data_IF_958197301581
#
_entry.id   IF_958197301581
#
_cell.length_a   1.000
_cell.length_b   1.000
_cell.length_c   1.000
_cell.angle_alpha   90.00
_cell.angle_beta   90.00
_cell.angle_gamma   90.00
#
_symmetry.space_group_name_H-M   'P 1'
#
loop_
_entity.id
_entity.type
_entity.pdbx_description
1 polymer ?
#
# COMPACT_ATOMS: atom_id res chain seq x y z
N UNK A 1 -9.10 7.10 18.51
CA UNK A 1 -9.14 7.70 17.37
C UNK A 1 -8.09 6.94 16.69
N UNK A 2 -8.60 6.43 15.67
CA UNK A 2 -7.83 5.48 14.71
C UNK A 2 -6.87 6.01 13.95
N UNK A 3 -5.58 5.93 13.73
CA UNK A 3 -4.42 6.18 13.23
C UNK A 3 -4.84 6.40 11.40
N UNK A 4 -4.82 7.62 10.84
CA UNK A 4 -5.03 7.58 9.87
C UNK A 4 -4.58 6.23 8.52
N UNK A 5 -4.88 6.34 7.41
CA UNK A 5 -4.14 5.15 6.43
C UNK A 5 -2.59 5.98 6.15
N UNK A 6 -2.63 6.95 5.43
CA UNK A 6 -1.71 7.95 5.72
C UNK A 6 -1.41 9.20 5.98
N UNK A 7 -0.14 9.17 6.83
CA UNK A 7 0.03 10.37 7.74
C UNK A 7 0.74 11.29 6.72
N UNK A 8 0.71 12.82 7.08
CA UNK A 8 1.80 13.93 6.70
C UNK A 8 3.16 13.09 6.55
N UNK A 9 3.71 13.71 5.77
CA UNK A 9 4.88 13.17 5.41
C UNK A 9 6.47 14.11 6.24
N UNK A 10 7.01 13.48 6.70
CA UNK A 10 8.43 13.51 7.38
C UNK A 10 9.45 13.88 6.22
N UNK A 11 10.33 14.82 6.56
CA UNK A 11 11.48 15.46 6.26
C UNK A 11 13.03 15.39 6.77
N UNK A 12 12.07 14.71 7.77
CA UNK A 12 13.45 15.12 9.45
C UNK A 12 14.36 13.91 9.21
N UNK A 13 15.28 13.61 8.10
CA UNK A 13 16.34 12.34 7.67
C UNK A 13 17.36 13.37 6.95
N UNK A 14 18.44 12.80 7.05
CA UNK A 14 20.01 13.18 6.54
C UNK A 14 19.43 13.50 4.92
N UNK A 15 18.79 12.93 4.35
CA UNK A 15 18.71 13.17 2.94
C UNK A 15 17.45 13.64 2.54
N UNK A 16 16.58 14.01 3.36
CA UNK A 16 15.77 14.83 3.42
C UNK A 16 14.26 14.35 2.76
N UNK A 17 14.37 12.98 2.15
CA UNK A 17 13.06 11.82 1.88
C UNK A 17 12.00 12.18 2.51
N UNK A 18 10.64 12.44 1.68
CA UNK A 18 9.61 12.05 2.31
C UNK A 18 9.22 10.84 2.82
N UNK A 19 9.08 10.92 4.40
CA UNK A 19 8.74 9.24 5.26
C UNK A 19 7.20 9.64 4.73
N UNK A 20 6.63 8.66 5.37
CA UNK A 20 5.01 8.29 5.08
C UNK A 20 4.90 7.46 6.31
N UNK A 21 4.42 7.67 7.12
CA UNK A 21 3.82 6.68 8.52
C UNK A 21 2.56 6.08 8.03
N UNK A 22 2.44 4.50 7.29
CA UNK A 22 1.15 4.12 7.24
C UNK A 22 0.39 3.29 8.60
N UNK A 23 -0.90 4.14 8.75
CA UNK A 23 -1.98 3.50 9.26
C UNK A 23 -2.02 2.26 8.78
N UNK A 24 -2.01 0.90 9.28
CA UNK A 24 -1.85 -0.08 8.56
C UNK A 24 -3.10 -0.98 8.80
N UNK A 25 -3.59 -0.84 10.00
CA UNK A 25 -4.71 -1.27 10.32
C UNK A 25 -6.00 -0.46 9.37
N UNK A 26 -6.04 0.49 9.45
CA UNK A 26 -6.95 1.47 8.59
C UNK A 26 -6.99 0.81 7.27
N UNK A 27 -5.63 0.73 6.87
CA UNK A 27 -5.11 0.21 5.15
C UNK A 27 -5.77 -1.01 4.96
N UNK A 28 -5.98 -2.12 5.76
CA UNK A 28 -6.27 -3.06 5.85
C UNK A 28 -7.45 -3.50 6.10
N UNK A 29 -8.67 -2.68 6.60
CA UNK A 29 -9.84 -2.58 6.91
C UNK A 29 -10.12 -1.56 5.67
N UNK A 30 -9.16 -0.94 4.98
CA UNK A 30 -9.87 -0.70 3.52
C UNK A 30 -10.07 -1.17 2.47
N UNK A 31 -8.76 -2.23 2.95
CA UNK A 31 -8.66 -3.11 1.22
C UNK A 31 -9.97 -4.23 1.33
N UNK A 32 -10.01 -5.27 2.88
CA UNK A 32 -11.35 -5.82 3.20
C UNK A 32 -12.58 -5.20 2.87
N UNK A 33 -12.99 -3.86 3.24
CA UNK A 33 -13.96 -3.45 2.97
C UNK A 33 -14.43 -3.11 1.45
N UNK A 34 -13.42 -2.65 0.63
CA UNK A 34 -13.11 -2.95 -0.89
C UNK A 34 -13.30 -4.07 -1.58
N UNK A 35 -12.58 -5.44 -1.06
CA UNK A 35 -12.98 -6.60 -1.78
C UNK A 35 -14.49 -7.48 -1.43
N UNK A 36 -15.47 -6.79 -0.56
CA UNK A 36 -16.89 -6.86 -0.77
C UNK A 36 -17.88 -6.17 -1.36
N UNK A 37 -16.90 -5.54 -2.57
CA UNK A 37 -17.89 -4.60 -3.39
C UNK A 37 -18.26 -5.79 -4.35
N UNK A 38 -19.13 -6.03 -5.00
CA UNK A 38 -19.44 -6.93 -5.60
C UNK A 38 -19.85 -6.52 -7.25
N UNK A 39 -20.45 -5.18 -7.13
CA UNK A 39 -20.73 -4.91 -8.67
C UNK A 39 -19.38 -3.98 -9.32
N UNK A 40 -19.45 -4.21 -10.53
CA UNK A 40 -18.64 -3.26 -11.53
C UNK A 40 -18.77 -2.36 -11.62
N UNK A 41 -18.20 -1.48 -11.67
CA UNK A 41 -17.66 0.52 -11.77
C UNK A 41 -18.50 0.91 -10.43
N UNK A 42 -18.83 0.28 -9.31
CA UNK A 42 -18.84 1.16 -8.27
C UNK A 42 -17.23 1.58 -7.65
N UNK A 43 -17.21 2.49 -6.93
CA UNK A 43 -16.22 2.71 -6.22
C UNK A 43 -15.69 1.99 -5.53
N UNK A 44 -14.41 1.75 -5.58
CA UNK A 44 -14.05 0.72 -4.46
C UNK A 44 -14.02 -0.82 -4.99
N UNK A 45 -14.64 -0.91 -6.32
CA UNK A 45 -14.51 -2.12 -7.09
C UNK A 45 -13.06 -2.90 -7.03
N UNK A 46 -12.68 -4.12 -6.63
CA UNK A 46 -11.53 -4.94 -7.19
C UNK A 46 -11.40 -5.38 -8.26
N UNK A 47 -10.54 -4.75 -9.21
CA UNK A 47 -10.72 -5.32 -10.42
C UNK A 47 -9.46 -6.71 -10.57
N UNK A 48 -9.14 -7.99 -10.85
CA UNK A 48 -8.37 -8.70 -10.98
C UNK A 48 -8.84 -9.45 -11.94
N UNK A 49 -7.28 -9.21 -13.23
CA UNK A 49 -7.30 -9.84 -14.81
C UNK A 49 -7.78 -11.28 -14.59
N UNK A 50 -7.83 -11.75 -15.18
CA UNK A 50 -8.62 -13.29 -15.07
C UNK A 50 -7.62 -14.47 -15.99
N UNK A 51 -5.93 -13.88 -16.50
CA UNK A 51 -5.31 -14.14 -17.31
C UNK A 51 -4.56 -15.00 -16.04
N UNK A 52 -4.08 -16.41 -16.67
CA UNK A 52 -3.19 -17.01 -15.21
C UNK A 52 -2.01 -16.55 -15.53
N UNK A 53 -1.48 -16.10 -16.37
CA UNK A 53 0.19 -15.60 -16.32
C UNK A 53 0.34 -14.00 -15.38
N UNK A 54 -0.63 -13.36 -14.85
CA UNK A 54 -0.64 -12.83 -13.46
C UNK A 54 -0.68 -12.78 -12.15
N UNK A 55 -0.74 -14.19 -12.08
CA UNK A 55 -0.35 -14.28 -10.68
C UNK A 55 -1.54 -14.24 -9.86
N UNK A 56 -2.79 -13.76 -10.26
CA UNK A 56 -3.75 -13.86 -9.59
C UNK A 56 -4.17 -15.37 -9.35
N UNK A 57 -3.60 -16.27 -8.62
CA UNK A 57 -4.00 -17.50 -8.26
C UNK A 57 -5.32 -17.93 -7.15
N UNK A 58 -5.31 -19.17 -7.32
CA UNK A 58 -6.20 -19.38 -5.19
C UNK A 58 -5.06 -19.13 -4.40
N UNK A 59 -3.82 -19.00 -3.93
CA UNK A 59 -2.90 -18.72 -3.23
C UNK A 59 -2.90 -17.25 -3.31
N UNK A 60 -2.88 -16.28 -4.20
CA UNK A 60 -2.86 -15.06 -4.33
C UNK A 60 -4.46 -14.63 -3.61
N UNK A 61 -5.55 -15.22 -3.74
CA UNK A 61 -6.92 -14.64 -3.42
C UNK A 61 -7.30 -15.23 -1.88
N UNK A 62 -6.40 -16.71 -1.22
CA UNK A 62 -6.03 -16.97 0.02
C UNK A 62 -5.64 -16.48 0.88
N UNK A 63 -4.31 -15.55 0.14
CA UNK A 63 -3.26 -14.99 0.83
C UNK A 63 -3.65 -13.38 0.94
N UNK A 64 -5.00 -12.49 0.30
CA UNK A 64 -5.33 -11.17 0.37
C UNK A 64 -6.32 -11.32 1.62
N UNK A 65 -7.10 -12.43 1.84
CA UNK A 65 -8.10 -12.65 3.04
C UNK A 65 -7.33 -13.62 4.26
N UNK A 66 -5.67 -13.78 4.18
CA UNK A 66 -4.99 -14.44 5.21
C UNK A 66 -5.46 -14.15 6.59
N UNK A 67 -5.64 -12.87 6.98
CA UNK A 67 -6.00 -12.14 7.62
C UNK A 67 -7.65 -11.60 8.37
N UNK A 68 -7.74 -11.65 9.28
CA UNK A 68 -9.33 -10.87 9.71
C UNK A 68 -9.33 -10.41 11.12
N UNK A 69 -10.03 -9.01 11.47
CA UNK A 69 -10.30 -8.33 12.11
C UNK A 69 -11.39 -8.89 13.25
N UNK A 70 -10.54 -9.34 14.42
CA UNK A 70 -11.25 -9.52 15.52
C UNK A 70 -11.38 -8.76 16.81
N UNK A 71 -12.33 -8.81 17.04
CA UNK A 71 -12.34 -8.26 19.29
C UNK A 71 -12.02 -9.25 19.95
N UNK A 72 -11.10 -8.76 20.74
CA UNK A 72 -10.46 -9.50 22.03
C UNK A 72 -10.41 -8.96 22.87
N UNK A 73 -11.28 -9.36 24.29
CA UNK A 73 -11.42 -8.49 25.57
C UNK A 73 -10.07 -8.63 26.44
N UNK A 74 -9.40 -7.57 26.38
CA UNK A 74 -8.28 -7.77 27.86
C UNK A 74 -8.47 -6.84 29.20
N UNK A 75 -8.52 -7.48 30.36
CA UNK A 75 -9.09 -6.84 31.41
C UNK A 75 -10.46 -5.76 31.36
N UNK A 76 -11.30 -6.57 30.84
CA UNK A 76 -12.86 -6.48 30.90
C UNK A 76 -12.91 -4.95 29.44
N UNK A 77 -11.83 -4.89 28.36
CA UNK A 77 -12.01 -3.73 27.56
C UNK A 77 -11.64 -4.80 26.22
N UNK A 78 -12.38 -4.04 25.14
CA UNK A 78 -12.86 -4.88 24.00
C UNK A 78 -11.33 -3.82 23.41
N UNK A 79 -10.73 -4.86 22.45
CA UNK A 79 -9.80 -4.41 22.10
C UNK A 79 -9.77 -5.29 20.84
N UNK A 80 -9.44 -4.38 19.52
CA UNK A 80 -9.50 -4.68 18.27
C UNK A 80 -7.97 -5.82 17.63
N UNK A 81 -7.83 -6.50 17.17
CA UNK A 81 -6.80 -7.52 16.61
C UNK A 81 -6.48 -7.48 15.14
N UNK A 82 -6.31 -7.70 14.54
CA UNK A 82 -5.59 -7.80 12.81
C UNK A 82 -5.40 -9.98 13.82
N UNK A 83 -6.20 -11.01 13.25
CA UNK A 83 -5.61 -12.28 13.62
C UNK A 83 -5.14 -13.00 12.18
N UNK A 84 -3.89 -13.30 11.78
CA UNK A 84 -3.77 -14.17 10.65
C UNK A 84 -3.93 -15.47 11.02
N UNK A 85 -4.40 -16.39 9.91
CA UNK A 85 -4.70 -17.59 9.59
C UNK A 85 -3.17 -18.65 9.57
N UNK A 86 -3.36 -19.47 10.17
CA UNK A 86 -1.50 -20.06 10.63
C UNK A 86 -1.11 -20.45 9.46
N UNK A 87 -1.72 -21.00 8.01
CA UNK A 87 -1.21 -21.81 7.22
C UNK A 87 -1.37 -21.15 5.98
N UNK A 88 -1.97 -19.74 6.26
CA UNK A 88 -1.78 -19.07 4.81
C UNK A 88 -0.90 -17.72 4.78
N UNK A 89 0.56 -17.56 3.86
CA UNK A 89 0.34 -16.39 3.97
C UNK A 89 0.14 -15.13 3.73
N UNK A 90 0.52 -14.26 4.02
CA UNK A 90 -0.15 -12.87 4.22
C UNK A 90 0.33 -11.53 3.51
N UNK A 91 1.37 -12.19 2.63
CA UNK A 91 1.82 -11.07 1.67
C UNK A 91 1.29 -10.75 0.94
N UNK A 92 0.14 -11.29 0.44
CA UNK A 92 -0.60 -10.67 -0.89
C UNK A 92 -1.85 -9.76 -0.57
N UNK A 93 -1.98 -9.51 1.00
CA UNK A 93 -2.30 -8.58 1.49
C UNK A 93 -1.90 -7.55 1.96
N UNK A 94 -0.88 -7.73 2.45
CA UNK A 94 0.60 -6.65 3.05
C UNK A 94 1.27 -6.19 1.58
N UNK A 95 0.83 -6.64 0.70
CA UNK A 95 1.30 -5.76 -1.13
C UNK A 95 0.29 -5.22 -0.96
N UNK A 96 -1.00 -5.68 -1.61
CA UNK A 96 -1.89 -4.88 -1.75
C UNK A 96 -1.98 -3.45 -0.84
N UNK A 97 -2.19 -3.55 0.22
CA UNK A 97 -2.21 -2.33 1.22
C UNK A 97 -0.67 -1.57 1.23
N UNK A 98 0.35 -1.82 0.82
CA UNK A 98 1.22 -0.64 0.55
C UNK A 98 1.29 -0.72 -1.10
N UNK A 99 0.67 -0.88 -2.36
CA UNK A 99 0.47 -0.37 -3.08
C UNK A 99 -0.66 0.49 -3.30
N UNK A 100 -1.80 0.18 -2.35
CA UNK A 100 -2.92 1.16 -2.31
C UNK A 100 -2.31 2.27 -1.35
N UNK A 101 -1.53 2.30 -0.50
CA UNK A 101 -1.17 3.59 0.28
C UNK A 101 0.32 4.04 -0.91
N UNK A 102 0.59 3.65 -1.95
CA UNK A 102 1.56 4.34 -3.11
C UNK A 102 0.70 4.88 -3.55
N UNK A 103 -0.58 4.57 -4.28
CA UNK A 103 -1.07 5.48 -5.13
C UNK A 103 -2.15 6.18 -4.77
N UNK A 104 -2.42 6.41 -3.12
CA UNK A 104 -2.97 7.80 -2.89
C UNK A 104 -1.92 8.45 -2.43
N UNK A 105 -0.79 7.97 -1.82
CA UNK A 105 0.18 8.96 -2.01
C UNK A 105 1.12 9.39 -3.37
N UNK A 106 0.49 8.91 -4.23
CA UNK A 106 0.87 9.12 -5.92
C UNK A 106 0.04 10.58 -6.55
N UNK A 107 -1.14 10.13 -5.93
CA UNK A 107 -2.37 10.45 -6.37
C UNK A 107 -2.28 11.00 -7.54
N UNK A 108 -1.98 9.96 -8.92
CA UNK A 108 -2.15 10.62 -10.15
C UNK A 108 -3.32 10.81 -10.37
N UNK A 109 -3.69 11.61 -11.72
CA UNK A 109 -4.55 11.56 -12.47
C UNK A 109 -5.11 10.85 -13.51
N UNK A 110 -5.94 9.53 -12.98
CA UNK A 110 -5.82 8.23 -13.74
C UNK A 110 -6.57 8.94 -15.19
N UNK A 111 -7.86 9.44 -15.36
CA UNK A 111 -8.09 9.51 -16.84
C UNK A 111 -7.28 10.36 -17.49
N UNK A 112 -6.64 11.68 -17.18
CA UNK A 112 -5.50 11.90 -17.79
C UNK A 112 -4.57 10.95 -18.45
N UNK A 113 -4.23 9.94 -17.81
CA UNK A 113 -2.94 8.41 -17.92
C UNK A 113 -3.91 8.22 -19.20
N UNK A 114 -5.33 7.51 -18.63
CA UNK A 114 -6.05 7.19 -19.20
C UNK A 114 -6.11 7.27 -21.09
N UNK A 115 -6.47 8.52 -20.92
CA UNK A 115 -6.49 9.39 -22.31
C UNK A 115 -5.34 9.26 -23.41
N UNK A 116 -3.84 9.34 -22.35
CA UNK A 116 -2.39 9.20 -23.43
C UNK A 116 -1.80 8.12 -22.99
N UNK A 117 -3.12 7.27 -23.31
CA UNK A 117 -2.24 5.89 -23.42
C UNK A 117 -1.28 5.62 -22.39
N UNK A 118 -1.23 6.11 -21.29
CA UNK A 118 -0.12 5.84 -20.24
C UNK A 118 -0.32 4.91 -19.22
N UNK A 119 -0.14 3.36 -19.84
CA UNK A 119 0.02 2.49 -18.81
C UNK A 119 1.10 1.84 -18.06
N UNK A 120 2.45 2.83 -17.96
CA UNK A 120 3.50 2.34 -17.72
C UNK A 120 4.05 3.67 -16.44
N UNK A 121 5.26 3.46 -15.92
CA UNK A 121 6.14 3.92 -15.48
C UNK A 121 6.37 5.30 -15.56
N UNK A 122 4.79 6.14 -14.79
CA UNK A 122 4.90 7.48 -14.70
C UNK A 122 5.67 8.40 -14.44
N UNK A 123 6.68 7.83 -13.43
CA UNK A 123 7.58 8.41 -12.28
C UNK A 123 9.35 7.90 -12.68
N UNK A 124 10.17 7.98 -13.51
CA UNK A 124 11.59 8.07 -13.83
C UNK A 124 11.86 9.51 -12.24
N UNK A 125 12.61 8.36 -11.36
CA UNK A 125 13.19 9.03 -10.26
C UNK A 125 14.19 9.69 -10.70
N UNK A 126 14.67 10.68 -10.97
CA UNK A 126 15.58 11.14 -11.26
C UNK A 126 16.84 10.58 -10.08
N UNK A 127 17.83 10.31 -10.66
CA UNK A 127 19.32 10.05 -9.41
C UNK A 127 19.67 11.04 -9.20
N UNK A 128 19.74 11.55 -8.44
CA UNK A 128 20.73 13.06 -7.72
C UNK A 128 22.43 12.46 -8.45
N UNK A 129 22.61 13.64 -8.96
CA UNK A 129 24.00 13.00 -8.74
C UNK A 129 25.03 13.41 -7.66
N UNK A 130 25.58 12.16 -6.88
CA UNK A 130 26.11 12.03 -6.10
C UNK A 130 27.61 13.61 -6.13
N UNK A 131 27.16 14.09 -5.09
CA UNK A 131 28.37 15.41 -4.97
C UNK A 131 29.47 15.06 -4.63
N UNK A 132 30.24 15.84 -5.39
CA UNK A 132 31.41 15.27 -5.81
C UNK A 132 32.27 15.75 -4.76
N UNK A 133 33.33 14.90 -3.96
CA UNK A 133 34.05 15.18 -3.27
C UNK A 133 35.05 15.51 -3.48
N UNK A 134 34.86 17.16 -3.67
CA UNK A 134 37.03 17.62 -4.04
C UNK A 134 37.58 17.67 -2.93
N UNK A 135 38.74 16.96 -2.99
CA UNK A 135 39.69 16.98 -1.46
C UNK A 135 40.56 18.05 -1.56
N UNK A 136 39.94 18.96 -0.75
CA UNK A 136 41.16 19.80 -0.21
C UNK A 136 42.64 19.25 0.03
N UNK A 137 43.27 19.78 -0.92
CA UNK A 137 44.73 19.07 -0.72
C UNK A 137 45.00 19.80 0.45
N UNK A 138 46.16 19.22 1.23
CA UNK A 138 46.88 19.51 2.71
C UNK A 138 47.87 20.26 1.88
N UNK A 139 48.01 21.34 2.52
CA UNK A 139 49.28 22.53 2.31
C UNK A 139 50.26 22.06 3.31
#
# INVERSE_FOLDING_TARGET
>A
MGVPFIAKPTRNNVYKAALFTLGVDSGKETVINRLKVDHEGSPGYCHFPVNEETGYDASYFEGITAEKRVVKYYKGRPKVEWQKKSSVPNEPLDLRNYATAALEILNPDLEKMKENDQSGAVFKQTRKRGRRRMSKGVR
#
